data_IF_359674215277
#
_entry.id   IF_359674215277
#
_cell.length_a   1.000
_cell.length_b   1.000
_cell.length_c   1.000
_cell.angle_alpha   90.00
_cell.angle_beta   90.00
_cell.angle_gamma   90.00
#
_symmetry.space_group_name_H-M   'P 1'
#
loop_
_entity.id
_entity.type
_entity.pdbx_description
1 polymer ?
#
# COMPACT_ATOMS: atom_id res chain seq x y z
N UNK A 1 2.80 -4.84 -20.33
CA UNK A 1 3.65 -5.35 -20.70
C UNK A 1 4.89 -4.73 -19.83
N UNK A 2 5.08 -6.14 -18.73
CA UNK A 2 6.16 -5.75 -18.07
C UNK A 2 7.36 -6.43 -18.97
N UNK A 3 8.85 -5.94 -18.82
CA UNK A 3 10.10 -6.54 -19.44
C UNK A 3 10.47 -7.12 -18.49
N UNK A 4 10.49 -8.28 -19.19
CA UNK A 4 10.90 -9.71 -18.52
C UNK A 4 12.74 -9.49 -18.41
N UNK A 5 13.47 -9.68 -17.86
CA UNK A 5 14.60 -9.60 -17.49
C UNK A 5 15.05 -11.12 -17.73
N UNK A 6 16.14 -10.77 -18.23
CA UNK A 6 16.39 -12.70 -19.11
C UNK A 6 16.68 -13.64 -17.85
N UNK A 7 15.99 -14.59 -17.88
CA UNK A 7 15.90 -15.34 -16.55
C UNK A 7 17.04 -16.40 -17.62
N UNK A 8 17.96 -17.24 -16.54
CA UNK A 8 19.17 -17.63 -17.27
C UNK A 8 18.22 -19.45 -17.18
N UNK A 9 18.31 -20.37 -18.14
CA UNK A 9 17.62 -21.15 -18.35
C UNK A 9 17.66 -21.70 -17.34
N UNK A 10 16.36 -22.58 -17.04
CA UNK A 10 16.11 -23.05 -15.28
C UNK A 10 17.21 -24.35 -15.55
N UNK A 11 17.91 -24.62 -14.29
CA UNK A 11 18.67 -26.10 -14.24
C UNK A 11 17.83 -26.91 -13.94
N UNK A 12 18.07 -27.47 -15.09
CA UNK A 12 17.69 -28.77 -15.42
C UNK A 12 17.54 -30.44 -14.03
N UNK A 13 16.29 -30.43 -13.67
CA UNK A 13 16.75 -30.97 -12.56
C UNK A 13 15.67 -30.39 -11.35
N UNK A 14 15.47 -31.55 -10.23
CA UNK A 14 14.21 -30.87 -8.80
C UNK A 14 15.69 -29.67 -7.95
N UNK A 15 14.88 -29.08 -7.64
CA UNK A 15 16.02 -28.78 -6.35
C UNK A 15 16.31 -30.13 -4.87
N UNK A 16 15.02 -30.43 -5.05
CA UNK A 16 15.08 -31.57 -3.78
C UNK A 16 16.59 -32.44 -4.12
N UNK A 17 17.20 -33.04 -3.43
CA UNK A 17 18.13 -34.34 -3.49
C UNK A 17 17.61 -35.50 -3.92
N UNK A 18 16.16 -35.97 -3.45
CA UNK A 18 15.59 -37.06 -3.39
C UNK A 18 16.46 -38.19 -2.50
N UNK A 19 17.90 -37.77 -1.82
CA UNK A 19 18.54 -38.32 -1.44
C UNK A 19 18.78 -38.38 0.40
N UNK A 20 19.39 -39.08 1.07
CA UNK A 20 19.85 -38.39 2.43
C UNK A 20 20.35 -37.01 2.64
N UNK A 21 20.06 -35.99 3.66
CA UNK A 21 20.84 -34.62 3.63
C UNK A 21 21.00 -34.49 5.13
N UNK A 22 22.63 -34.50 5.42
CA UNK A 22 23.00 -34.45 6.55
C UNK A 22 23.20 -33.11 7.03
N UNK A 23 22.23 -32.40 8.71
CA UNK A 23 23.42 -31.43 9.26
C UNK A 23 24.16 -31.54 10.24
N UNK A 24 24.96 -31.07 10.11
CA UNK A 24 26.02 -31.05 11.02
C UNK A 24 26.62 -29.94 11.83
N UNK A 25 26.43 -30.34 13.35
CA UNK A 25 26.81 -28.52 13.84
C UNK A 25 28.52 -28.55 13.79
N UNK A 26 28.95 -27.54 13.51
CA UNK A 26 30.71 -27.06 13.54
C UNK A 26 30.62 -26.87 15.23
N UNK A 27 31.25 -27.77 16.20
CA UNK A 27 31.42 -27.79 17.52
C UNK A 27 33.02 -26.55 17.90
N UNK A 28 32.93 -26.95 18.76
CA UNK A 28 33.91 -26.05 19.55
C UNK A 28 35.03 -24.77 18.75
N UNK A 29 33.75 -23.89 18.19
CA UNK A 29 34.70 -22.55 17.86
C UNK A 29 34.18 -21.36 19.45
N UNK A 30 35.00 -20.92 19.27
CA UNK A 30 35.26 -19.87 20.27
C UNK A 30 34.10 -18.84 20.29
N UNK A 31 33.75 -17.94 20.93
CA UNK A 31 33.00 -16.12 21.35
C UNK A 31 34.14 -15.63 20.58
N UNK A 32 33.64 -15.07 19.47
CA UNK A 32 34.33 -14.20 18.50
C UNK A 32 33.77 -12.85 19.20
N UNK A 33 34.69 -12.17 18.53
CA UNK A 33 35.28 -10.31 18.80
C UNK A 33 35.45 -9.80 17.56
N UNK A 34 35.51 -8.66 17.40
CA UNK A 34 35.40 -7.77 16.54
C UNK A 34 37.47 -7.83 15.84
N UNK A 35 37.18 -8.56 14.74
CA UNK A 35 38.88 -8.62 14.16
C UNK A 35 39.08 -9.90 14.28
N UNK A 36 38.41 -11.01 14.86
CA UNK A 36 38.31 -12.76 14.52
C UNK A 36 38.51 -13.44 13.49
N UNK A 37 39.15 -14.43 13.28
CA UNK A 37 39.23 -14.41 11.60
C UNK A 37 38.47 -16.04 11.52
N UNK A 38 36.69 -15.56 11.51
CA UNK A 38 35.68 -16.67 11.32
C UNK A 38 36.58 -18.26 10.34
N UNK A 39 36.74 -17.59 9.51
CA UNK A 39 37.55 -18.72 8.35
C UNK A 39 38.49 -19.41 9.18
N UNK A 40 39.60 -18.90 9.77
CA UNK A 40 40.08 -20.08 10.45
C UNK A 40 39.67 -21.24 11.78
N UNK A 41 38.89 -20.23 12.29
CA UNK A 41 37.92 -20.97 13.49
C UNK A 41 37.63 -22.00 12.64
N UNK A 42 36.29 -21.95 11.92
CA UNK A 42 36.14 -23.15 10.90
C UNK A 42 37.05 -23.95 10.41
N UNK A 43 37.78 -23.50 9.85
CA UNK A 43 38.59 -24.31 8.95
C UNK A 43 39.54 -25.35 10.39
N UNK A 44 39.68 -24.96 11.65
CA UNK A 44 40.42 -25.52 12.41
C UNK A 44 39.33 -26.37 12.96
N UNK A 45 37.70 -26.02 13.14
CA UNK A 45 37.05 -26.64 14.08
C UNK A 45 36.56 -27.68 12.96
N UNK A 46 36.05 -27.55 11.81
CA UNK A 46 35.77 -28.11 10.72
C UNK A 46 36.43 -28.93 9.20
N UNK A 47 38.01 -29.51 9.67
CA UNK A 47 38.96 -29.78 8.89
C UNK A 47 38.19 -31.34 8.10
N UNK A 48 36.70 -31.37 8.12
CA UNK A 48 35.87 -32.70 7.85
C UNK A 48 35.01 -31.97 6.47
N UNK A 49 34.86 -31.24 6.25
CA UNK A 49 34.64 -30.19 5.09
C UNK A 49 34.93 -30.61 3.48
N UNK A 50 34.26 -30.91 2.71
CA UNK A 50 34.26 -30.85 1.46
C UNK A 50 33.47 -30.06 0.43
N UNK A 51 34.09 -30.86 -0.65
CA UNK A 51 33.44 -30.26 -1.83
C UNK A 51 31.88 -30.35 -2.08
N UNK A 52 30.94 -29.32 -2.05
CA UNK A 52 29.70 -29.20 -2.24
C UNK A 52 29.03 -29.11 -1.14
N UNK A 53 29.91 -29.09 0.20
CA UNK A 53 29.00 -28.59 1.35
C UNK A 53 28.60 -27.49 1.47
N UNK A 54 27.66 -27.15 2.24
CA UNK A 54 26.69 -25.83 2.49
C UNK A 54 27.17 -25.57 4.10
N UNK A 55 28.03 -24.02 4.24
CA UNK A 55 28.09 -23.74 5.51
C UNK A 55 26.97 -22.60 5.59
N UNK A 56 26.43 -23.21 6.58
CA UNK A 56 24.95 -22.22 6.92
C UNK A 56 26.15 -21.38 8.14
N UNK A 57 25.65 -20.19 8.56
CA UNK A 57 26.69 -19.24 9.66
C UNK A 57 25.35 -18.07 9.51
N UNK A 58 25.17 -17.88 11.05
CA UNK A 58 24.61 -16.95 12.13
C UNK A 58 24.96 -15.47 11.60
N UNK A 59 24.48 -14.52 11.07
CA UNK A 59 24.51 -13.33 11.62
C UNK A 59 25.14 -12.57 12.37
N UNK A 60 24.73 -13.06 12.93
CA UNK A 60 25.62 -12.89 14.88
C UNK A 60 27.35 -12.70 14.67
N UNK A 61 27.75 -14.32 14.14
CA UNK A 61 29.11 -14.24 14.06
C UNK A 61 29.83 -13.13 13.39
N UNK A 62 29.33 -13.07 12.42
CA UNK A 62 29.73 -12.39 11.08
C UNK A 62 29.53 -10.94 11.55
N UNK A 63 28.33 -10.31 12.22
CA UNK A 63 28.68 -8.86 12.77
C UNK A 63 30.03 -8.88 14.13
N UNK A 64 30.03 -9.68 14.54
CA UNK A 64 30.83 -10.09 15.87
C UNK A 64 32.23 -9.53 15.23
N UNK A 65 32.53 -10.58 14.55
CA UNK A 65 33.94 -10.76 13.66
C UNK A 65 34.21 -8.91 13.06
N UNK A 66 32.62 -8.58 12.33
CA UNK A 66 33.01 -7.09 11.23
C UNK A 66 33.19 -6.22 12.03
N UNK A 67 33.17 -6.28 13.53
CA UNK A 67 32.87 -5.25 14.36
C UNK A 67 31.83 -4.51 14.03
N UNK A 68 30.25 -5.24 14.15
CA UNK A 68 29.53 -4.24 14.06
C UNK A 68 28.57 -4.83 15.37
N UNK A 69 29.66 -4.37 16.38
CA UNK A 69 28.72 -4.57 17.83
C UNK A 69 28.59 -3.68 18.30
N UNK A 70 28.19 -2.29 18.95
CA UNK A 70 27.29 -1.22 19.68
C UNK A 70 27.63 -1.31 21.02
N UNK A 71 28.38 -0.43 21.66
CA UNK A 71 28.06 -0.43 23.53
C UNK A 71 27.02 0.17 23.79
N UNK A 72 26.61 -0.40 24.85
CA UNK A 72 24.77 -0.30 24.79
C UNK A 72 25.14 -0.17 26.95
N UNK A 73 24.20 0.56 27.51
CA UNK A 73 23.62 0.59 28.70
C UNK A 73 23.01 -0.60 29.34
N UNK A 74 23.56 -0.92 30.32
CA UNK A 74 23.04 -2.17 30.98
C UNK A 74 21.58 -1.90 31.62
N UNK A 75 21.28 -0.34 32.01
CA UNK A 75 19.96 -0.33 32.28
C UNK A 75 18.42 -0.37 31.04
N UNK A 76 17.73 -1.01 31.45
CA UNK A 76 17.08 -1.42 30.18
C UNK A 76 16.24 0.02 29.51
N UNK A 77 16.04 1.13 30.43
CA UNK A 77 15.12 1.98 29.69
C UNK A 77 15.83 2.80 28.92
N UNK A 78 17.29 2.75 29.30
CA UNK A 78 18.30 3.72 28.20
C UNK A 78 18.60 2.68 27.46
N UNK A 79 18.92 1.68 27.49
CA UNK A 79 18.98 0.62 26.13
C UNK A 79 18.39 0.78 25.59
N UNK A 80 16.72 0.48 25.89
CA UNK A 80 15.82 0.47 25.07
C UNK A 80 15.51 2.03 23.96
N UNK A 81 15.98 3.00 24.80
CA UNK A 81 16.12 4.22 23.64
C UNK A 81 17.79 4.28 23.20
N UNK A 82 18.70 3.76 23.26
CA UNK A 82 19.71 3.69 22.09
C UNK A 82 19.43 2.41 20.99
N UNK A 83 18.36 1.37 21.33
CA UNK A 83 18.31 0.18 20.59
C UNK A 83 17.39 1.09 19.28
N UNK A 84 16.35 1.90 20.02
CA UNK A 84 15.33 2.58 19.10
C UNK A 84 16.13 3.67 18.17
N UNK A 85 17.19 4.54 18.56
CA UNK A 85 17.80 5.03 17.76
C UNK A 85 18.63 4.34 16.73
N UNK A 86 19.10 2.95 17.01
CA UNK A 86 19.64 2.44 16.14
C UNK A 86 19.01 1.69 15.02
N UNK A 87 17.71 1.36 15.53
CA UNK A 87 16.33 1.04 14.44
C UNK A 87 16.25 2.42 13.66
N UNK A 88 16.01 3.22 14.33
CA UNK A 88 15.91 4.38 12.86
C UNK A 88 16.93 4.63 12.39
N UNK A 89 18.26 4.79 12.47
CA UNK A 89 19.35 5.00 11.76
C UNK A 89 19.62 3.64 10.76
N UNK A 90 19.53 2.54 11.01
CA UNK A 90 19.77 1.13 10.05
C UNK A 90 18.39 1.24 9.15
N UNK A 91 17.24 1.49 9.84
CA UNK A 91 15.92 1.56 8.77
C UNK A 91 15.64 2.75 7.46
N UNK A 92 15.29 2.22 6.75
CA UNK A 92 15.03 2.83 5.05
C UNK A 92 13.79 3.53 5.44
N UNK A 93 12.65 2.59 6.16
CA UNK A 93 11.61 2.81 6.25
C UNK A 93 11.10 2.14 7.19
N UNK A 94 9.86 2.39 7.98
CA UNK A 94 8.82 1.57 8.92
C UNK A 94 7.16 1.70 7.90
N UNK A 95 7.16 -0.23 8.46
CA UNK A 95 5.88 -0.57 7.30
C UNK A 95 4.94 -0.95 8.46
N UNK A 96 5.30 -1.22 9.51
CA UNK A 96 4.47 -1.64 10.58
C UNK A 96 4.87 -0.93 12.33
N UNK A 97 3.43 -0.31 12.98
CA UNK A 97 3.90 -0.64 14.20
C UNK A 97 2.79 -1.22 15.49
N UNK A 98 3.38 -2.12 16.42
CA UNK A 98 2.20 -2.61 17.19
C UNK A 98 2.76 -2.02 18.28
N UNK A 99 2.67 -1.20 19.31
CA UNK A 99 3.08 -0.83 20.31
C UNK A 99 4.44 -0.43 20.60
N UNK A 100 6.04 -1.19 20.98
CA UNK A 100 7.22 -0.75 21.00
C UNK A 100 7.67 -2.18 19.57
N UNK A 101 6.69 -3.00 19.03
CA UNK A 101 7.55 -3.77 18.08
C UNK A 101 7.22 -2.90 17.04
N UNK A 102 8.94 -2.94 16.07
CA UNK A 102 8.62 -1.97 14.71
C UNK A 102 9.25 -3.31 13.40
N UNK A 103 7.91 -3.06 12.52
CA UNK A 103 8.29 -4.10 11.28
C UNK A 103 9.14 -2.69 10.43
N UNK A 104 10.02 -2.72 9.69
CA UNK A 104 11.24 -2.12 9.07
C UNK A 104 11.74 -2.75 8.06
N UNK A 105 12.00 -1.62 6.49
CA UNK A 105 13.10 -2.40 6.22
C UNK A 105 14.60 -1.95 5.90
N UNK A 106 15.25 -2.56 6.34
CA UNK A 106 17.32 -1.88 6.22
C UNK A 106 17.54 -2.11 4.69
N UNK A 107 18.94 -1.46 4.80
CA UNK A 107 19.29 -1.17 3.69
C UNK A 107 19.71 -2.28 2.64
N UNK A 108 19.91 -3.42 3.35
CA UNK A 108 19.59 -4.77 2.73
C UNK A 108 18.85 -5.23 2.32
N UNK A 109 17.41 -4.25 2.20
CA UNK A 109 16.35 -4.50 1.74
C UNK A 109 15.33 -5.50 2.29
N UNK A 110 15.91 -5.86 3.66
CA UNK A 110 14.85 -7.00 4.14
C UNK A 110 14.23 -6.40 5.15
N UNK A 111 12.55 -6.57 4.93
CA UNK A 111 11.81 -6.64 6.13
C UNK A 111 11.15 -7.49 6.74
N UNK A 112 11.91 -6.80 8.65
CA UNK A 112 11.62 -7.65 9.29
C UNK A 112 11.61 -6.94 10.83
N UNK A 113 11.58 -7.61 12.37
CA UNK A 113 11.42 -6.39 13.47
C UNK A 113 12.93 -5.62 13.20
N UNK A 114 12.65 -4.64 13.66
CA UNK A 114 13.65 -3.74 14.29
C UNK A 114 14.68 -3.96 14.03
N UNK A 115 15.05 -3.70 12.01
CA UNK A 115 15.60 -3.37 11.49
C UNK A 115 16.96 -4.37 11.84
N UNK A 116 16.83 -6.20 11.93
CA UNK A 116 17.65 -6.91 12.43
C UNK A 116 18.77 -6.49 13.90
N UNK A 117 18.42 -5.25 14.58
CA UNK A 117 19.03 -4.85 15.97
C UNK A 117 18.26 -5.47 16.57
N UNK A 118 20.00 -6.80 17.49
CA UNK A 118 19.67 -7.55 18.20
C UNK A 118 20.18 -7.07 19.69
N UNK A 119 19.28 -7.76 20.94
CA UNK A 119 20.36 -7.66 21.80
C UNK A 119 20.57 -9.26 22.36
N UNK A 120 20.17 -9.91 22.04
CA UNK A 120 20.35 -11.28 22.32
C UNK A 120 21.99 -12.17 21.87
N UNK A 121 22.50 -13.07 22.54
CA UNK A 121 23.62 -13.60 22.64
C UNK A 121 24.80 -13.07 22.28
N UNK A 122 24.49 -11.63 22.42
CA UNK A 122 25.68 -10.50 23.13
C UNK A 122 25.96 -10.25 24.16
N UNK A 123 27.30 -9.73 24.55
CA UNK A 123 27.29 -9.19 25.95
C UNK A 123 26.11 -7.95 26.68
N UNK A 124 25.58 -8.43 27.92
CA UNK A 124 24.20 -7.96 28.38
C UNK A 124 24.79 -5.75 28.28
N UNK A 125 25.81 -5.45 28.24
CA UNK A 125 26.45 -4.37 27.93
C UNK A 125 26.45 -4.21 26.77
N UNK A 126 26.10 -4.98 25.38
CA UNK A 126 26.44 -4.70 23.55
C UNK A 126 25.23 -4.69 23.12
N UNK A 127 24.88 -4.40 21.19
CA UNK A 127 23.76 -4.54 20.69
C UNK A 127 24.76 -4.90 19.63
N UNK A 128 24.01 -6.12 18.90
CA UNK A 128 24.54 -6.42 17.83
C UNK A 128 23.54 -5.83 16.65
N UNK A 129 24.23 -5.21 15.41
CA UNK A 129 23.55 -4.51 13.98
C UNK A 129 23.90 -5.78 13.43
N UNK A 130 23.30 -6.14 11.72
CA UNK A 130 23.51 -6.73 10.77
C UNK A 130 24.96 -6.28 9.99
N UNK A 131 25.52 -7.65 9.14
CA UNK A 131 26.46 -7.33 8.33
C UNK A 131 25.74 -6.10 7.36
N UNK A 132 26.76 -5.06 7.15
CA UNK A 132 26.32 -4.36 5.94
C UNK A 132 26.00 -5.06 4.76
N UNK A 133 27.10 -5.59 4.54
CA UNK A 133 26.90 -6.94 2.97
C UNK A 133 27.35 -7.97 3.33
N UNK A 134 25.74 -8.89 3.76
CA UNK A 134 26.24 -9.85 3.95
C UNK A 134 26.73 -11.15 3.03
N UNK A 135 26.23 -10.61 1.67
CA UNK A 135 26.46 -11.76 0.08
C UNK A 135 27.57 -11.55 0.38
N UNK A 136 28.71 -10.32 -0.01
CA UNK A 136 30.28 -10.06 0.31
C UNK A 136 31.27 -10.72 1.32
N UNK A 137 30.14 -10.78 2.66
CA UNK A 137 30.96 -11.69 3.94
C UNK A 137 30.79 -13.02 3.54
N UNK A 138 29.90 -13.75 2.45
CA UNK A 138 29.52 -14.84 2.46
C UNK A 138 29.99 -15.14 1.19
N UNK A 139 30.28 -14.33 0.20
CA UNK A 139 31.78 -14.93 -0.57
C UNK A 139 33.20 -14.67 0.17
N UNK A 140 33.35 -13.89 0.64
CA UNK A 140 34.57 -13.70 1.39
C UNK A 140 35.02 -15.22 2.22
N UNK A 141 33.96 -15.81 3.06
CA UNK A 141 34.03 -17.07 3.80
C UNK A 141 34.51 -17.85 2.93
N UNK A 142 33.97 -18.14 1.72
CA UNK A 142 33.93 -19.00 0.61
C UNK A 142 35.26 -19.30 0.41
N UNK A 143 35.81 -18.05 -0.34
CA UNK A 143 37.31 -18.10 -0.60
C UNK A 143 38.44 -18.43 0.33
N UNK A 144 38.32 -18.27 1.14
CA UNK A 144 38.69 -18.13 2.92
C UNK A 144 39.18 -19.44 3.10
N UNK A 145 37.97 -20.36 3.01
CA UNK A 145 38.01 -21.91 3.42
C UNK A 145 38.28 -22.71 1.96
N UNK A 146 38.12 -22.19 0.62
CA UNK A 146 38.90 -22.75 -0.09
C UNK A 146 40.21 -22.26 -0.40
N UNK A 147 41.05 -21.56 0.20
CA UNK A 147 42.11 -20.97 0.40
C UNK A 147 42.88 -22.09 1.69
N UNK A 148 41.91 -22.39 2.61
CA UNK A 148 42.47 -22.83 3.55
C UNK A 148 42.64 -24.73 3.50
N UNK A 149 41.56 -25.11 3.15
CA UNK A 149 41.01 -26.68 2.86
C UNK A 149 40.74 -27.31 1.72
N UNK A 150 41.01 -26.23 0.43
CA UNK A 150 41.21 -26.99 -0.62
C UNK A 150 39.66 -27.00 -1.08
N UNK A 151 39.05 -27.04 -0.85
CA UNK A 151 37.26 -27.52 -0.93
C UNK A 151 36.55 -26.08 -1.51
N UNK A 152 35.85 -26.75 -1.72
CA UNK A 152 34.24 -25.28 -2.62
C UNK A 152 33.57 -25.63 -2.05
N UNK A 153 32.84 -24.88 -1.12
CA UNK A 153 31.59 -24.84 -0.41
C UNK A 153 30.69 -23.87 -0.99
N UNK A 154 29.11 -24.16 -0.69
CA UNK A 154 28.81 -23.22 -0.52
C UNK A 154 28.62 -22.07 0.98
N UNK A 155 28.05 -20.99 1.03
CA UNK A 155 27.88 -20.12 2.63
C UNK A 155 26.49 -19.63 2.05
N UNK A 156 26.00 -19.50 3.42
CA UNK A 156 25.09 -19.03 3.64
C UNK A 156 24.89 -18.50 5.30
N UNK A 157 24.54 -17.06 4.97
CA UNK A 157 24.59 -16.54 5.98
C UNK A 157 23.08 -16.12 6.43
N UNK A 158 22.54 -16.83 8.18
CA UNK A 158 21.05 -16.96 8.37
C UNK A 158 20.94 -15.98 9.57
N UNK A 159 20.01 -15.43 9.40
CA UNK A 159 19.41 -14.34 10.24
C UNK A 159 17.95 -14.62 11.00
N UNK A 160 17.58 -14.84 11.94
CA UNK A 160 16.15 -15.28 12.33
C UNK A 160 15.29 -14.26 12.46
N UNK A 161 14.19 -14.54 12.13
CA UNK A 161 13.18 -13.73 11.53
C UNK A 161 11.53 -14.40 11.83
N UNK A 162 10.72 -13.35 12.11
CA UNK A 162 9.34 -13.74 12.00
C UNK A 162 8.70 -13.73 10.73
N UNK A 163 7.88 -14.08 10.71
CA UNK A 163 6.98 -13.95 9.06
C UNK A 163 5.29 -13.54 9.08
N UNK A 164 4.91 -13.24 7.85
CA UNK A 164 3.58 -12.80 7.85
C UNK A 164 2.80 -13.97 7.98
N UNK A 165 1.63 -13.71 9.01
CA UNK A 165 0.68 -14.54 9.39
C UNK A 165 0.65 -16.15 9.54
N UNK A 166 2.34 -16.07 10.41
CA UNK A 166 2.54 -17.18 11.03
C UNK A 166 3.36 -16.99 12.67
N UNK A 167 2.77 -17.59 13.27
CA UNK A 167 3.46 -17.82 14.70
C UNK A 167 4.97 -18.24 14.83
N UNK A 168 5.74 -17.84 15.59
CA UNK A 168 7.08 -18.37 15.32
C UNK A 168 7.92 -17.81 14.75
N UNK A 169 8.87 -18.25 14.74
CA UNK A 169 10.32 -17.31 13.68
C UNK A 169 11.19 -18.80 13.43
N UNK A 170 11.74 -18.56 12.03
CA UNK A 170 12.96 -19.05 11.49
C UNK A 170 13.73 -18.21 11.14
N UNK A 171 14.92 -19.19 10.78
CA UNK A 171 16.45 -18.56 10.44
C UNK A 171 15.77 -18.21 8.86
N UNK A 172 16.13 -17.53 8.31
CA UNK A 172 16.51 -17.14 6.78
C UNK A 172 17.57 -16.64 6.06
N UNK A 173 17.86 -16.71 4.99
CA UNK A 173 19.36 -16.40 4.00
C UNK A 173 19.14 -14.83 4.24
N UNK A 174 20.12 -14.50 4.76
CA UNK A 174 20.91 -12.76 4.24
C UNK A 174 21.78 -12.55 3.91
N UNK A 175 22.58 -13.49 3.66
CA UNK A 175 23.44 -13.63 3.05
C UNK A 175 24.41 -14.75 1.81
N UNK A 176 24.24 -14.85 0.81
CA UNK A 176 24.82 -16.34 0.26
C UNK A 176 25.58 -16.20 -1.43
N UNK A 177 27.26 -17.05 -1.21
CA UNK A 177 27.41 -17.18 -2.05
C UNK A 177 27.95 -18.65 -2.05
N UNK A 178 28.22 -19.03 -3.80
CA UNK A 178 28.56 -20.87 -3.99
C UNK A 178 27.53 -21.55 -4.22
N UNK A 179 26.50 -20.92 -4.15
CA UNK A 179 25.33 -21.76 -4.69
C UNK A 179 23.89 -20.96 -5.30
N UNK A 180 23.39 -21.87 -6.25
CA UNK A 180 21.89 -21.14 -6.61
C UNK A 180 20.80 -21.68 -5.38
N UNK A 181 20.73 -19.67 -5.28
CA UNK A 181 19.68 -19.12 -3.97
C UNK A 181 17.93 -19.37 -4.24
N UNK A 182 17.59 -19.78 -5.43
CA UNK A 182 16.52 -19.69 -6.12
C UNK A 182 16.82 -20.54 -7.33
N UNK A 183 15.35 -21.76 -7.16
CA UNK A 183 14.79 -22.77 -8.22
C UNK A 183 13.66 -22.22 -8.95
N UNK A 184 13.50 -21.76 -9.98
CA UNK A 184 12.80 -21.44 -10.83
C UNK A 184 12.17 -23.01 -11.38
N UNK A 185 10.71 -23.59 -11.18
CA UNK A 185 10.38 -24.42 -12.66
C UNK A 185 9.28 -24.02 -13.36
N UNK A 186 9.56 -23.09 -13.88
CA UNK A 186 8.82 -21.98 -14.66
C UNK A 186 9.24 -22.69 -15.78
N UNK A 187 8.33 -23.22 -16.88
CA UNK A 187 8.21 -23.86 -18.06
C UNK A 187 8.74 -25.59 -17.84
N UNK A 188 8.75 -25.86 -17.01
CA UNK A 188 9.18 -27.12 -16.82
C UNK A 188 7.65 -27.88 -16.58
N UNK A 189 7.92 -29.47 -16.88
CA UNK A 189 6.14 -30.17 -16.98
C UNK A 189 6.39 -31.46 -16.18
N UNK A 190 5.40 -31.74 -15.42
CA UNK A 190 5.34 -32.29 -14.58
C UNK A 190 5.19 -33.51 -14.94
N UNK A 191 5.01 -34.99 -14.37
CA UNK A 191 4.83 -36.27 -15.04
C UNK A 191 3.78 -35.90 -15.31
N UNK A 192 2.75 -35.38 -15.04
CA UNK A 192 0.92 -35.66 -15.68
C UNK A 192 0.64 -34.98 -16.78
N UNK A 193 2.05 -34.36 -17.01
CA UNK A 193 1.94 -33.51 -18.47
C UNK A 193 1.57 -31.38 -18.44
N UNK A 194 1.37 -31.48 -16.74
CA UNK A 194 0.97 -30.10 -16.68
C UNK A 194 2.46 -29.03 -16.19
N UNK A 195 2.17 -28.06 -17.42
CA UNK A 195 3.34 -27.10 -17.25
C UNK A 195 3.31 -26.07 -15.71
N UNK A 196 4.40 -26.13 -15.40
CA UNK A 196 4.79 -25.76 -13.31
C UNK A 196 4.85 -23.82 -14.50
N UNK A 197 3.76 -23.17 -14.13
CA UNK A 197 3.46 -21.90 -14.61
C UNK A 197 4.46 -20.93 -13.38
N UNK A 198 4.17 -21.09 -12.07
CA UNK A 198 4.59 -20.04 -11.34
C UNK A 198 5.27 -20.94 -10.20
N UNK A 199 6.27 -21.14 -10.09
CA UNK A 199 7.11 -21.99 -8.60
C UNK A 199 8.57 -21.66 -8.73
N UNK A 200 8.67 -20.75 -7.90
CA UNK A 200 9.90 -20.21 -7.65
C UNK A 200 10.28 -20.74 -6.31
N UNK A 201 11.49 -21.83 -5.67
CA UNK A 201 11.95 -22.50 -4.56
C UNK A 201 12.85 -21.13 -3.69
N UNK A 202 12.98 -20.96 -2.64
CA UNK A 202 14.16 -20.27 -1.82
C UNK A 202 14.74 -21.36 -1.28
N UNK A 203 15.25 -21.70 -1.89
CA UNK A 203 16.38 -23.01 -1.71
C UNK A 203 17.33 -22.39 -0.17
N UNK A 204 18.02 -21.00 -0.27
CA UNK A 204 18.85 -20.94 0.31
C UNK A 204 18.05 -20.43 1.77
N UNK A 205 16.63 -20.33 1.77
CA UNK A 205 15.71 -20.11 3.03
C UNK A 205 15.65 -21.61 3.18
N UNK A 206 15.18 -22.39 3.00
CA UNK A 206 15.25 -23.83 3.51
C UNK A 206 16.59 -24.23 3.90
N UNK A 207 17.62 -23.86 3.90
CA UNK A 207 18.74 -24.38 4.01
C UNK A 207 19.12 -23.58 5.39
N UNK A 208 18.80 -22.18 5.15
CA UNK A 208 18.53 -21.55 6.39
C UNK A 208 17.85 -22.21 7.97
N UNK A 209 16.91 -22.43 7.26
CA UNK A 209 15.48 -23.18 8.20
C UNK A 209 16.05 -24.09 8.40
N UNK A 210 16.47 -24.79 7.56
CA UNK A 210 16.78 -26.57 8.26
C UNK A 210 18.08 -26.22 9.12
N UNK A 211 19.00 -25.55 8.68
CA UNK A 211 20.53 -25.28 9.41
C UNK A 211 20.32 -25.21 10.85
N UNK A 212 19.26 -24.29 11.13
CA UNK A 212 18.88 -23.85 12.80
C UNK A 212 18.30 -24.93 13.52
N UNK A 213 18.14 -26.05 13.02
CA UNK A 213 17.38 -27.50 13.97
C UNK A 213 18.65 -27.56 14.70
N UNK A 214 20.11 -27.68 14.06
CA UNK A 214 20.91 -28.26 14.88
C UNK A 214 22.21 -26.58 15.18
N UNK A 215 21.77 -25.89 14.96
CA UNK A 215 22.52 -24.37 15.81
C UNK A 215 21.48 -23.68 17.04
N UNK A 216 19.78 -24.41 16.76
CA UNK A 216 19.01 -23.77 18.06
C UNK A 216 19.97 -22.42 18.51
N UNK A 217 18.67 -22.11 19.70
CA UNK A 217 19.09 -20.90 20.43
C UNK A 217 20.07 -20.35 21.67
N UNK A 218 20.83 -21.92 22.36
CA UNK A 218 21.42 -22.54 23.21
C UNK A 218 22.51 -23.11 23.40
N UNK A 219 22.75 -23.82 22.25
CA UNK A 219 23.42 -24.44 21.80
C UNK A 219 24.87 -24.54 21.90
N UNK A 220 25.18 -22.67 21.96
CA UNK A 220 26.51 -21.91 21.27
C UNK A 220 27.07 -22.90 19.55
N UNK A 221 25.97 -23.07 18.77
CA UNK A 221 26.65 -23.89 17.56
C UNK A 221 25.78 -22.63 16.38
N UNK A 222 26.92 -21.71 16.12
CA UNK A 222 26.58 -20.45 14.91
C UNK A 222 26.83 -20.79 13.91
N UNK A 223 27.67 -21.93 13.54
CA UNK A 223 27.72 -22.75 12.14
C UNK A 223 27.28 -24.17 12.39
N UNK A 224 26.67 -24.73 10.60
CA UNK A 224 26.01 -25.98 10.50
C UNK A 224 26.63 -26.07 9.19
N UNK A 225 26.86 -26.90 9.22
CA UNK A 225 27.32 -27.83 7.75
C UNK A 225 25.90 -28.63 6.93
N UNK A 226 25.31 -28.48 5.96
CA UNK A 226 24.33 -28.94 5.61
C UNK A 226 24.86 -29.60 4.16
N UNK A 227 24.95 -30.98 3.61
CA UNK A 227 25.50 -32.02 3.39
C UNK A 227 24.90 -32.91 2.19
N UNK A 228 24.36 -32.96 1.38
CA UNK A 228 24.03 -34.00 0.36
C UNK A 228 23.25 -33.47 -0.51
N UNK A 229 23.29 -31.74 -0.74
CA UNK A 229 22.45 -31.42 -2.02
C UNK A 229 23.68 -30.78 -3.15
N UNK A 230 23.00 -30.56 -4.10
CA UNK A 230 24.07 -30.28 -5.18
C UNK A 230 23.55 -28.97 -6.14
N UNK A 231 23.74 -28.29 -5.58
CA UNK A 231 23.45 -26.66 -5.84
C UNK A 231 24.81 -26.32 -6.81
N UNK A 232 24.81 -26.00 -7.79
CA UNK A 232 25.59 -25.27 -8.48
C UNK A 232 25.91 -23.78 -8.22
N UNK A 233 27.17 -22.98 -8.04
CA UNK A 233 26.97 -21.92 -8.41
C UNK A 233 26.78 -21.20 -9.78
N UNK A 234 25.64 -20.52 -9.41
CA UNK A 234 25.45 -19.77 -10.76
C UNK A 234 25.33 -18.53 -10.54
N UNK A 235 26.38 -17.73 -9.31
CA UNK A 235 26.29 -16.58 -9.25
C UNK A 235 25.35 -15.64 -8.19
N UNK A 236 24.40 -16.27 -8.07
CA UNK A 236 23.02 -15.79 -7.43
C UNK A 236 23.28 -15.29 -6.07
N UNK A 237 22.45 -14.91 -5.47
CA UNK A 237 23.02 -14.05 -3.79
C UNK A 237 21.67 -13.75 -2.78
N UNK A 238 22.03 -13.60 -1.61
CA UNK A 238 20.31 -13.90 -1.00
C UNK A 238 19.58 -12.75 -1.23
N UNK A 239 20.41 -11.35 -1.98
CA UNK A 239 19.87 -10.38 -2.22
C UNK A 239 18.41 -10.56 -3.14
N UNK A 240 18.68 -11.70 -4.54
CA UNK A 240 17.44 -12.50 -5.26
C UNK A 240 16.31 -12.34 -4.32
N UNK A 241 16.56 -13.02 -3.04
CA UNK A 241 15.11 -13.31 -2.20
C UNK A 241 14.35 -12.42 -2.02
N UNK A 242 14.82 -11.00 -1.82
CA UNK A 242 14.06 -9.74 -1.16
C UNK A 242 13.67 -9.41 -2.85
N UNK A 243 12.09 -9.14 -2.53
CA UNK A 243 11.18 -8.51 -3.29
C UNK A 243 11.56 -6.65 -2.91
N UNK A 244 11.71 -5.95 -4.12
CA UNK A 244 12.07 -4.83 -4.08
C UNK A 244 10.53 -4.30 -4.18
N UNK A 245 10.30 -3.02 -3.79
CA UNK A 245 10.16 -1.95 -4.16
C UNK A 245 8.47 -1.94 -4.22
N UNK A 246 7.87 -1.79 -5.71
CA UNK A 246 6.77 -1.84 -6.53
C UNK A 246 6.16 -3.21 -6.51
N UNK A 247 7.22 -4.64 -6.47
CA UNK A 247 6.97 -6.05 -6.47
C UNK A 247 6.84 -6.23 -5.27
N UNK A 248 6.12 -5.52 -4.10
CA UNK A 248 6.06 -5.87 -2.71
C UNK A 248 4.42 -5.28 -2.44
N UNK A 249 3.59 -6.45 -2.45
CA UNK A 249 2.27 -6.47 -2.61
C UNK A 249 2.00 -6.02 -1.46
N UNK A 250 2.85 -5.77 0.22
CA UNK A 250 2.73 -5.25 0.89
C UNK A 250 3.19 -4.24 1.27
N UNK A 251 4.01 -3.35 0.31
CA UNK A 251 4.56 -1.91 0.47
C UNK A 251 3.88 -0.86 1.20
N UNK A 252 2.93 -0.75 1.67
CA UNK A 252 2.11 -0.09 2.38
C UNK A 252 2.11 -0.79 3.48
N UNK A 253 2.29 -0.47 4.66
CA UNK A 253 1.97 -0.38 6.37
C UNK A 253 0.60 0.06 6.10
N UNK A 254 -0.65 -1.13 7.26
CA UNK A 254 -1.66 -0.49 7.55
C UNK A 254 -2.08 0.83 7.57
N UNK A 255 -1.43 1.62 8.73
CA UNK A 255 -1.50 2.74 9.06
C UNK A 255 -1.05 4.18 8.02
N UNK A 256 -0.12 3.62 7.46
CA UNK A 256 0.43 4.75 6.28
C UNK A 256 -0.96 4.53 4.94
N UNK A 257 -1.23 3.11 4.67
CA UNK A 257 -2.93 2.91 3.70
C UNK A 257 -3.69 3.39 4.03
N UNK A 258 -4.00 3.81 5.43
CA UNK A 258 -5.56 4.38 6.06
C UNK A 258 -5.16 5.88 5.52
N UNK A 259 -3.97 6.26 6.63
CA UNK A 259 -3.51 7.84 6.24
C UNK A 259 -3.72 8.52 4.80
N UNK A 260 -3.21 7.99 3.80
CA UNK A 260 -2.98 7.81 2.62
C UNK A 260 -4.95 7.55 1.50
N UNK A 261 -5.24 6.61 2.17
CA UNK A 261 -6.78 6.77 1.90
C UNK A 261 -7.62 8.02 2.33
N UNK A 262 -7.55 8.39 3.49
CA UNK A 262 -7.94 9.56 4.17
C UNK A 262 -7.55 10.60 3.20
N UNK A 263 -6.29 11.02 2.93
CA UNK A 263 -6.48 12.61 2.43
C UNK A 263 -6.57 12.01 1.05
N UNK A 264 -6.40 10.95 0.16
CA UNK A 264 -7.37 11.20 -1.03
C UNK A 264 -8.24 11.44 -1.31
N UNK A 265 -9.59 11.40 -0.15
CA UNK A 265 -10.85 10.98 -0.67
C UNK A 265 -11.87 12.58 -1.18
N UNK A 266 -10.81 13.25 -1.05
CA UNK A 266 -11.57 14.10 -1.55
C UNK A 266 -10.69 14.37 -3.21
N UNK A 267 -9.79 13.69 -3.17
CA UNK A 267 -8.74 14.52 -4.28
C UNK A 267 -9.46 13.09 -5.57
N UNK A 268 -10.10 12.06 -5.26
CA UNK A 268 -10.88 11.23 -6.21
C UNK A 268 -12.29 12.45 -6.76
N UNK A 269 -12.61 13.26 -6.53
CA UNK A 269 -13.87 13.96 -6.88
C UNK A 269 -13.47 14.59 -8.12
N UNK A 270 -14.30 14.28 -9.18
CA UNK A 270 -14.39 14.68 -10.58
C UNK A 270 -15.43 15.41 -10.58
N UNK A 271 -15.40 16.66 -11.75
CA UNK A 271 -16.99 16.53 -11.95
C UNK A 271 -16.72 16.21 -13.47
N UNK A 272 -17.39 14.95 -13.48
CA UNK A 272 -17.87 14.07 -14.84
C UNK A 272 -18.82 14.10 -15.68
N UNK A 273 -17.91 14.19 -17.37
CA UNK A 273 -18.92 14.98 -17.91
C UNK A 273 -19.37 13.93 -19.03
N UNK A 274 -19.21 12.54 -18.74
CA UNK A 274 -19.51 11.81 -19.74
C UNK A 274 -19.74 10.33 -18.51
N UNK A 275 -20.53 9.52 -18.90
CA UNK A 275 -20.78 8.16 -17.90
C UNK A 275 -21.10 7.00 -18.95
N UNK A 276 -20.33 6.01 -18.57
CA UNK A 276 -21.01 4.50 -19.17
C UNK A 276 -22.53 4.51 -18.90
N UNK A 277 -22.89 3.34 -19.71
CA UNK A 277 -23.89 2.71 -19.74
C UNK A 277 -24.27 2.05 -18.22
N UNK A 278 -23.40 1.80 -17.95
CA UNK A 278 -23.60 0.76 -16.37
C UNK A 278 -24.49 0.95 -15.63
N UNK A 279 -25.22 0.71 -14.62
CA UNK A 279 -26.19 1.42 -13.50
C UNK A 279 -25.39 1.35 -12.22
N UNK A 280 -25.74 2.04 -11.55
CA UNK A 280 -25.60 2.80 -10.24
C UNK A 280 -26.73 1.70 -9.42
N UNK A 281 -26.20 1.47 -8.47
CA UNK A 281 -26.59 0.38 -7.71
C UNK A 281 -27.42 1.44 -6.63
N UNK A 282 -28.73 1.45 -6.14
CA UNK A 282 -29.64 2.19 -5.32
C UNK A 282 -28.65 2.21 -3.76
N UNK A 283 -28.55 1.21 -3.49
CA UNK A 283 -27.92 1.67 -2.41
C UNK A 283 -26.67 2.02 -2.05
N UNK A 284 -26.11 2.79 -3.49
CA UNK A 284 -24.52 3.20 -3.47
C UNK A 284 -24.79 4.84 -3.46
N UNK A 285 -26.25 5.32 -3.77
CA UNK A 285 -26.63 6.30 -4.14
C UNK A 285 -27.34 6.81 -2.28
N UNK A 286 -27.99 5.50 -1.91
CA UNK A 286 -28.62 5.67 -0.77
C UNK A 286 -27.51 5.88 0.77
N UNK A 287 -26.48 5.38 0.51
CA UNK A 287 -25.40 5.47 1.32
C UNK A 287 -24.15 6.36 1.27
N UNK A 288 -24.25 6.97 0.07
CA UNK A 288 -23.82 8.48 -0.29
C UNK A 288 -24.61 9.79 0.22
N UNK A 289 -25.57 9.75 -0.17
CA UNK A 289 -26.56 10.76 1.07
C UNK A 289 -26.59 10.41 2.21
N UNK A 290 -26.89 9.36 2.57
CA UNK A 290 -26.56 9.24 4.11
C UNK A 290 -25.19 9.90 4.48
N UNK A 291 -24.32 9.61 4.19
CA UNK A 291 -22.69 9.92 4.58
C UNK A 291 -22.92 12.03 4.12
N UNK A 292 -23.43 12.27 3.13
CA UNK A 292 -23.42 13.14 2.55
C UNK A 292 -24.61 14.47 3.87
N UNK A 293 -25.28 14.05 4.14
CA UNK A 293 -26.43 15.12 5.26
C UNK A 293 -25.20 14.36 6.54
N UNK A 294 -24.21 14.19 6.83
CA UNK A 294 -23.16 14.53 7.69
C UNK A 294 -22.62 15.86 7.96
N UNK A 295 -22.67 16.69 6.64
CA UNK A 295 -21.86 18.13 6.54
C UNK A 295 -23.00 18.98 7.61
N UNK A 296 -22.35 19.82 7.86
CA UNK A 296 -22.46 20.98 8.88
C UNK A 296 -23.80 21.92 8.69
N UNK A 297 -24.37 21.78 9.78
CA UNK A 297 -26.03 22.56 9.49
C UNK A 297 -26.37 23.19 10.62
N UNK A 298 -26.53 24.53 10.42
CA UNK A 298 -27.10 25.38 12.27
C UNK A 298 -27.75 24.52 12.60
N UNK A 299 -27.30 25.02 14.10
CA UNK A 299 -27.89 24.50 15.70
C UNK A 299 -29.39 23.94 15.06
N UNK A 300 -30.11 22.83 15.60
CA UNK A 300 -31.18 22.26 15.28
C UNK A 300 -31.91 22.31 13.70
N UNK A 301 -31.00 22.73 13.13
CA UNK A 301 -31.81 22.58 11.72
C UNK A 301 -31.53 21.22 10.69
N UNK A 302 -32.54 21.24 9.68
CA UNK A 302 -32.30 20.10 8.75
C UNK A 302 -32.53 20.55 7.42
N UNK A 303 -31.71 22.32 6.66
CA UNK A 303 -31.68 22.60 5.28
C UNK A 303 -31.72 22.10 4.45
N UNK A 304 -31.44 20.64 3.92
CA UNK A 304 -30.78 19.72 3.09
C UNK A 304 -32.27 19.03 3.00
N UNK A 305 -33.01 18.73 1.93
CA UNK A 305 -33.38 17.49 0.97
C UNK A 305 -32.80 16.90 0.01
N UNK A 306 -32.67 15.72 -0.47
CA UNK A 306 -32.30 15.55 -1.81
C UNK A 306 -33.32 14.74 -2.21
N UNK A 307 -33.88 15.10 -3.26
CA UNK A 307 -35.02 14.22 -4.52
C UNK A 307 -34.18 13.88 -5.61
N UNK A 308 -34.44 12.19 -5.73
CA UNK A 308 -33.76 11.38 -6.69
C UNK A 308 -35.34 10.99 -7.64
N UNK A 309 -34.56 11.52 -8.59
CA UNK A 309 -35.05 11.21 -10.31
C UNK A 309 -35.07 10.00 -10.45
N UNK A 310 -36.01 9.14 -9.92
CA UNK A 310 -35.69 7.54 -10.68
C UNK A 310 -36.56 7.50 -11.37
N UNK A 311 -38.19 8.41 -11.34
CA UNK A 311 -38.95 8.24 -13.12
C UNK A 311 -38.17 8.83 -13.80
N UNK A 312 -38.14 8.53 -14.40
CA UNK A 312 -36.71 8.87 -16.26
C UNK A 312 -38.33 9.77 -16.71
N UNK A 313 -39.50 9.20 -17.14
CA UNK A 313 -40.24 10.05 -17.73
C UNK A 313 -40.40 11.24 -17.16
N UNK A 314 -40.81 11.30 -15.78
CA UNK A 314 -40.87 12.56 -15.29
C UNK A 314 -39.84 13.23 -15.08
N UNK A 315 -38.63 13.22 -14.73
CA UNK A 315 -36.80 13.70 -15.07
C UNK A 315 -37.16 14.09 -16.72
N UNK A 316 -37.59 13.31 -17.74
CA UNK A 316 -37.43 14.25 -19.00
C UNK A 316 -38.35 14.88 -19.08
N UNK A 317 -39.44 15.25 -18.46
CA UNK A 317 -40.57 16.41 -19.13
C UNK A 317 -40.02 17.51 -17.90
N UNK A 318 -39.57 17.40 -17.25
CA UNK A 318 -38.68 18.43 -16.09
C UNK A 318 -37.54 18.97 -16.82
N UNK A 319 -36.94 18.21 -17.94
CA UNK A 319 -35.56 18.72 -18.37
C UNK A 319 -35.85 19.14 -19.54
N UNK A 320 -37.02 18.93 -20.80
CA UNK A 320 -37.93 19.86 -21.29
C UNK A 320 -38.36 20.84 -21.51
N UNK A 321 -38.86 21.10 -20.25
CA UNK A 321 -39.78 22.38 -20.04
C UNK A 321 -38.36 23.51 -19.50
N UNK A 322 -37.74 23.03 -18.75
CA UNK A 322 -36.59 24.09 -18.17
C UNK A 322 -35.51 24.12 -19.39
N UNK A 323 -35.45 23.42 -20.22
CA UNK A 323 -34.34 23.59 -21.69
C UNK A 323 -35.25 24.35 -22.28
N UNK A 324 -36.84 24.45 -22.98
CA UNK A 324 -37.62 25.77 -23.48
C UNK A 324 -37.66 27.25 -22.62
N UNK A 325 -37.11 27.26 -21.11
CA UNK A 325 -37.34 28.12 -20.85
C UNK A 325 -35.94 28.90 -20.90
N UNK A 326 -34.99 27.98 -21.09
CA UNK A 326 -33.88 28.28 -21.22
C UNK A 326 -33.51 29.01 -22.35
N UNK A 327 -34.00 28.39 -23.77
CA UNK A 327 -34.47 28.91 -24.88
C UNK A 327 -34.74 30.24 -25.08
N UNK A 328 -36.12 30.39 -24.59
CA UNK A 328 -36.71 31.50 -24.61
C UNK A 328 -35.96 32.70 -23.90
N UNK A 329 -35.25 32.28 -22.71
CA UNK A 329 -34.26 33.31 -22.25
C UNK A 329 -33.19 33.62 -22.97
N UNK A 330 -32.42 32.55 -23.43
CA UNK A 330 -31.56 33.39 -24.48
C UNK A 330 -31.39 34.03 -25.40
N UNK A 331 -33.14 33.82 -26.09
CA UNK A 331 -33.56 34.09 -27.39
C UNK A 331 -34.05 35.76 -27.18
N UNK A 332 -34.70 36.01 -25.97
CA UNK A 332 -34.94 37.17 -25.18
C UNK A 332 -33.92 38.20 -25.24
N UNK A 333 -32.32 37.58 -24.82
CA UNK A 333 -31.26 38.05 -24.79
C UNK A 333 -30.54 38.99 -26.30
N UNK A 334 -31.20 38.41 -26.83
CA UNK A 334 -30.75 38.62 -28.59
C UNK A 334 -29.34 37.50 -29.00
N UNK A 335 -29.24 36.46 -28.51
CA UNK A 335 -28.41 35.43 -28.54
C UNK A 335 -28.63 34.74 -30.56
N UNK A 336 -27.68 35.09 -30.96
CA UNK A 336 -28.51 34.20 -31.97
C UNK A 336 -28.34 32.47 -32.27
N UNK A 337 -29.19 31.72 -32.76
CA UNK A 337 -29.47 30.61 -32.83
C UNK A 337 -28.84 29.14 -32.49
N UNK A 338 -27.48 29.38 -32.96
CA UNK A 338 -26.74 28.46 -33.22
C UNK A 338 -26.15 28.52 -31.44
N UNK A 339 -25.94 29.67 -31.15
CA UNK A 339 -25.36 30.07 -29.94
C UNK A 339 -25.96 29.61 -28.77
N UNK A 340 -27.20 30.00 -28.95
CA UNK A 340 -28.47 29.31 -27.81
C UNK A 340 -28.51 27.63 -27.61
N UNK A 341 -28.91 26.71 -29.29
CA UNK A 341 -28.27 25.25 -28.96
C UNK A 341 -27.49 25.01 -28.61
N UNK A 342 -26.14 25.95 -28.57
CA UNK A 342 -24.86 25.38 -28.44
C UNK A 342 -24.86 25.51 -26.71
N UNK A 343 -25.80 26.43 -26.12
CA UNK A 343 -25.64 26.50 -24.86
C UNK A 343 -26.46 25.46 -24.19
N UNK A 344 -27.87 25.43 -24.71
CA UNK A 344 -28.67 24.22 -24.12
C UNK A 344 -28.40 22.88 -24.09
N UNK A 345 -27.85 22.48 -25.18
CA UNK A 345 -26.96 21.08 -25.05
C UNK A 345 -25.68 21.15 -24.08
N UNK A 346 -25.46 21.80 -23.56
CA UNK A 346 -24.43 21.74 -22.03
C UNK A 346 -25.11 21.09 -21.04
N UNK A 347 -26.53 21.24 -21.23
CA UNK A 347 -28.02 20.91 -20.17
C UNK A 347 -28.12 19.14 -20.46
N UNK A 348 -27.61 18.65 -21.58
CA UNK A 348 -27.45 17.30 -21.70
C UNK A 348 -27.66 16.17 -21.27
N UNK A 349 -26.01 16.53 -20.33
CA UNK A 349 -25.51 15.45 -19.23
C UNK A 349 -26.95 14.98 -18.39
N UNK A 350 -27.88 15.97 -18.00
CA UNK A 350 -29.18 15.48 -16.97
C UNK A 350 -29.62 14.41 -18.07
N UNK A 351 -29.58 14.41 -18.64
CA UNK A 351 -30.45 13.65 -19.69
C UNK A 351 -30.01 12.42 -20.14
N UNK A 352 -28.55 12.43 -19.82
CA UNK A 352 -27.45 11.26 -20.60
C UNK A 352 -26.97 10.57 -18.90
N UNK A 353 -27.66 11.13 -18.07
CA UNK A 353 -27.09 10.50 -16.70
C UNK A 353 -27.75 9.32 -16.40
N UNK A 354 -27.23 8.24 -15.87
CA UNK A 354 -27.74 7.20 -14.86
C UNK A 354 -28.36 7.73 -13.86
N UNK A 355 -27.99 8.53 -13.44
CA UNK A 355 -28.92 8.90 -12.20
C UNK A 355 -28.96 10.53 -11.83
N UNK A 356 -30.13 10.96 -11.54
CA UNK A 356 -30.23 12.37 -11.23
C UNK A 356 -30.48 12.33 -9.88
N UNK A 357 -30.36 13.51 -9.48
CA UNK A 357 -29.95 13.73 -7.79
C UNK A 357 -30.79 15.30 -7.82
N UNK A 358 -31.36 15.96 -7.46
CA UNK A 358 -31.61 17.20 -7.35
C UNK A 358 -31.52 17.69 -5.57
N UNK A 359 -30.46 18.84 -4.94
CA UNK A 359 -30.27 19.35 -3.34
C UNK A 359 -31.78 20.57 -3.46
N UNK A 360 -32.19 20.47 -2.29
CA UNK A 360 -33.27 21.74 -1.95
C UNK A 360 -33.01 22.11 -0.38
N UNK A 361 -32.64 23.31 -0.59
CA UNK A 361 -33.09 24.25 0.72
C UNK A 361 -34.56 23.87 1.14
N UNK A 362 -34.69 23.43 1.96
CA UNK A 362 -36.07 23.90 3.11
C UNK A 362 -35.60 24.65 4.36
N UNK A 363 -36.55 25.32 4.66
CA UNK A 363 -37.06 26.35 6.15
C UNK A 363 -37.08 25.27 7.24
N UNK A 364 -36.58 23.52 7.52
CA UNK A 364 -37.03 22.97 8.26
C UNK A 364 -35.79 23.59 9.51
N UNK A 365 -36.45 24.32 10.53
CA UNK A 365 -35.38 24.68 11.52
C UNK A 365 -35.31 26.00 11.92
N UNK A 366 -36.10 26.58 10.22
CA UNK A 366 -35.87 28.17 10.51
C UNK A 366 -36.02 28.83 11.45
N UNK A 367 -35.72 29.93 11.79
CA UNK A 367 -35.89 30.92 12.78
C UNK A 367 -37.05 31.91 11.74
N UNK A 368 -37.65 32.65 12.38
CA UNK A 368 -38.57 33.61 11.44
C UNK A 368 -38.24 35.20 12.53
N UNK A 369 -37.58 36.23 11.61
CA UNK A 369 -37.29 37.53 11.72
C UNK A 369 -38.27 38.41 11.23
N UNK A 370 -38.80 39.27 12.10
CA UNK A 370 -39.73 40.42 11.67
C UNK A 370 -38.89 41.50 10.83
N UNK A 371 -37.41 41.14 10.29
CA UNK A 371 -36.89 42.05 9.47
C UNK A 371 -36.23 41.09 7.97
N UNK A 372 -36.20 41.77 7.23
CA UNK A 372 -35.84 42.04 6.19
C UNK A 372 -33.92 41.04 6.38
N UNK A 373 -33.41 41.83 6.66
CA UNK A 373 -31.83 41.44 7.08
C UNK A 373 -31.64 40.16 7.55
N UNK A 374 -32.00 39.89 8.39
CA UNK A 374 -32.02 38.79 9.63
C UNK A 374 -32.50 37.39 8.93
N UNK A 375 -34.19 37.71 7.94
CA UNK A 375 -34.63 37.08 6.77
C UNK A 375 -33.38 36.21 5.59
N UNK A 376 -33.04 37.24 5.49
CA UNK A 376 -32.20 37.04 4.19
C UNK A 376 -30.39 36.54 4.87
N UNK A 377 -30.47 36.81 5.75
CA UNK A 377 -29.15 36.23 6.28
C UNK A 377 -29.36 34.70 6.81
N UNK A 378 -30.49 34.48 7.81
CA UNK A 378 -30.70 32.72 7.53
C UNK A 378 -31.05 32.31 6.14
N UNK A 379 -31.98 32.80 5.36
CA UNK A 379 -31.49 32.01 4.15
C UNK A 379 -30.17 31.76 3.40
N UNK A 380 -29.69 32.87 3.92
CA UNK A 380 -28.23 32.69 2.89
C UNK A 380 -27.10 31.27 3.81
N UNK A 381 -27.46 31.33 5.18
CA UNK A 381 -26.85 30.03 5.97
C UNK A 381 -27.21 29.27 5.27
N UNK A 382 -28.80 28.42 5.56
CA UNK A 382 -29.40 28.04 4.98
C UNK A 382 -28.88 27.10 3.73
N UNK A 383 -28.13 28.21 2.56
CA UNK A 383 -28.15 28.00 1.49
C UNK A 383 -26.10 27.60 1.22
N UNK A 384 -25.64 27.81 2.15
CA UNK A 384 -24.23 27.87 2.62
C UNK A 384 -23.85 26.10 2.83
N UNK A 385 -25.36 26.00 3.79
CA UNK A 385 -25.59 23.98 4.36
C UNK A 385 -25.57 23.57 3.74
N UNK A 386 -26.41 23.57 2.31
CA UNK A 386 -26.74 22.76 1.22
C UNK A 386 -25.66 22.90 0.16
N UNK A 387 -24.85 23.40 0.08
CA UNK A 387 -23.47 23.65 -0.91
C UNK A 387 -23.14 22.65 -0.25
N UNK A 388 -22.40 22.49 1.48
CA UNK A 388 -21.68 21.44 2.04
C UNK A 388 -21.78 20.41 1.95
N UNK A 389 -23.01 20.16 1.86
CA UNK A 389 -23.62 18.67 1.70
C UNK A 389 -23.68 18.55 0.13
N UNK A 390 -24.03 19.10 -0.30
CA UNK A 390 -23.53 18.53 -2.25
C UNK A 390 -22.15 18.20 -2.89
N UNK A 391 -21.57 18.91 -1.78
CA UNK A 391 -19.72 18.82 -2.00
C UNK A 391 -19.60 17.39 -1.00
N UNK A 392 -20.22 17.11 0.30
CA UNK A 392 -20.11 15.93 0.56
C UNK A 392 -20.81 14.89 -0.03
N UNK A 393 -21.87 14.62 -0.86
CA UNK A 393 -22.51 13.74 -1.50
C UNK A 393 -21.58 13.46 -2.65
N UNK A 394 -20.88 14.69 -3.65
CA UNK A 394 -19.70 14.15 -4.44
C UNK A 394 -18.63 13.58 -4.08
N UNK A 395 -18.10 14.02 -2.91
CA UNK A 395 -17.24 12.74 -2.29
C UNK A 395 -17.64 11.58 -1.85
N UNK A 396 -18.72 11.26 -1.05
CA UNK A 396 -19.24 10.27 -0.62
C UNK A 396 -19.31 9.17 -2.02
N UNK A 397 -19.88 10.00 -3.12
CA UNK A 397 -20.04 8.56 -4.25
C UNK A 397 -18.48 8.64 -5.07
N UNK A 398 -17.45 9.39 -4.72
CA UNK A 398 -16.10 9.44 -5.70
C UNK A 398 -15.47 8.63 -4.71
N UNK A 399 -15.44 8.23 -3.37
CA UNK A 399 -14.89 7.46 -2.83
C UNK A 399 -15.55 5.66 -2.95
N UNK A 400 -16.89 4.91 -3.25
CA UNK A 400 -17.63 4.70 -3.74
C UNK A 400 -17.38 3.86 -5.48
N UNK A 401 -15.91 4.83 -5.91
CA UNK A 401 -15.65 4.20 -7.35
C UNK A 401 -16.80 5.17 -8.63
N UNK A 402 -18.17 5.87 -7.70
CA UNK A 402 -19.08 6.54 -8.73
C UNK A 402 -18.58 7.98 -9.03
N UNK A 403 -18.40 8.73 -10.31
CA UNK A 403 -18.41 9.88 -10.94
C UNK A 403 -19.80 10.40 -10.91
N UNK A 404 -19.60 12.17 -10.83
CA UNK A 404 -20.36 12.78 -10.46
C UNK A 404 -19.93 13.83 -11.17
N UNK A 405 -21.67 15.00 -10.90
CA UNK A 405 -21.67 16.76 -11.57
C UNK A 405 -22.31 17.39 -11.00
N UNK A 406 -22.14 18.48 -10.37
CA UNK A 406 -22.78 19.56 -9.80
C UNK A 406 -22.99 20.12 -11.19
N UNK A 407 -24.74 20.71 -11.27
CA UNK A 407 -24.65 21.96 -12.42
C UNK A 407 -25.77 22.87 -11.55
N UNK A 408 -25.64 24.05 -11.71
CA UNK A 408 -26.78 25.07 -11.54
C UNK A 408 -27.99 25.01 -11.67
N UNK A 409 -28.32 24.26 -12.97
CA UNK A 409 -29.22 24.42 -13.92
C UNK A 409 -30.96 24.48 -13.18
N UNK A 410 -31.28 23.87 -12.19
CA UNK A 410 -32.25 23.90 -11.57
C UNK A 410 -32.74 25.01 -10.72
N UNK A 411 -31.93 26.18 -9.84
CA UNK A 411 -31.77 27.37 -9.68
C UNK A 411 -32.29 28.70 -10.76
N UNK A 412 -31.88 28.35 -11.71
CA UNK A 412 -32.73 29.51 -13.25
C UNK A 412 -34.14 29.36 -13.17
N UNK A 413 -34.97 28.12 -12.66
CA UNK A 413 -36.41 27.71 -13.21
C UNK A 413 -37.33 26.97 -11.97
N UNK A 414 -37.05 27.38 -10.63
CA UNK A 414 -37.19 27.20 -9.26
C UNK A 414 -39.07 26.83 -9.51
N UNK A 415 -39.67 27.37 -10.02
CA UNK A 415 -41.11 27.32 -10.25
C UNK A 415 -41.58 25.90 -11.05
N UNK A 416 -40.99 26.00 -12.56
CA UNK A 416 -41.06 24.81 -13.18
C UNK A 416 -40.82 23.69 -12.41
N UNK A 417 -39.61 23.46 -11.80
CA UNK A 417 -38.78 22.06 -10.43
C UNK A 417 -40.10 21.79 -9.92
N UNK A 418 -40.19 23.12 -8.95
CA UNK A 418 -41.59 22.97 -7.62
C UNK A 418 -42.96 22.29 -8.63
N UNK A 419 -43.44 22.66 -9.61
CA UNK A 419 -44.83 22.42 -10.25
C UNK A 419 -44.77 20.95 -10.96
N UNK A 420 -43.33 20.64 -11.69
CA UNK A 420 -42.92 19.35 -12.71
C UNK A 420 -42.96 18.43 -11.04
N UNK A 421 -42.50 18.36 -9.85
CA UNK A 421 -42.15 17.84 -8.45
C UNK A 421 -43.28 17.46 -7.76
N UNK A 422 -44.23 18.23 -8.19
CA UNK A 422 -45.14 18.22 -6.83
C UNK A 422 -44.71 18.82 -5.52
N UNK A 423 -43.56 19.68 -5.72
CA UNK A 423 -43.47 20.16 -4.09
C UNK A 423 -43.75 21.07 -3.63
N UNK A 424 -43.68 21.37 -2.45
CA UNK A 424 -44.14 22.78 -1.76
C UNK A 424 -43.64 23.92 -2.34
N UNK A 425 -43.98 25.03 -2.15
CA UNK A 425 -43.60 26.60 -2.71
C UNK A 425 -42.27 26.92 -1.79
N UNK A 426 -42.25 26.02 -0.73
CA UNK A 426 -40.94 27.21 0.09
C UNK A 426 -39.37 25.75 0.05
N UNK A 427 -39.71 24.81 -1.20
CA UNK A 427 -38.44 23.93 -1.50
C UNK A 427 -38.16 24.63 -2.73
N UNK A 428 -36.61 25.09 -2.16
CA UNK A 428 -35.47 25.44 -3.06
C UNK A 428 -34.62 24.94 -3.77
N UNK A 429 -35.01 24.66 -5.07
CA UNK A 429 -33.89 23.85 -5.73
C UNK A 429 -32.40 24.49 -6.15
N UNK A 430 -31.24 23.90 -5.58
CA UNK A 430 -29.80 24.10 -5.50
C UNK A 430 -28.89 23.52 -6.52
N UNK A 431 -29.27 23.35 -7.97
CA UNK A 431 -28.98 22.58 -9.22
C UNK A 431 -28.96 21.04 -9.32
N UNK A 432 -27.83 20.62 -9.82
CA UNK A 432 -29.11 19.17 -9.96
C UNK A 432 -27.65 18.51 -10.22
N UNK A 433 -27.47 16.93 -9.88
CA UNK A 433 -26.16 16.24 -9.57
C UNK A 433 -26.65 15.06 -10.64
N UNK A 434 -25.60 15.17 -11.86
CA UNK A 434 -25.58 13.53 -12.45
C UNK A 434 -24.59 12.80 -11.73
N UNK A 435 -25.12 11.45 -12.16
CA UNK A 435 -24.35 10.15 -11.29
C UNK A 435 -24.33 8.98 -11.96
N UNK A 436 -23.13 8.93 -12.15
CA UNK A 436 -23.02 7.37 -13.02
C UNK A 436 -21.25 6.91 -12.89
N UNK A 437 -21.08 5.86 -13.47
CA UNK A 437 -19.61 5.79 -13.66
C UNK A 437 -18.89 6.47 -14.59
N UNK A 438 -17.70 7.00 -14.36
CA UNK A 438 -16.85 7.56 -15.38
C UNK A 438 -16.96 6.58 -16.71
N UNK A 439 -16.93 7.17 -17.95
CA UNK A 439 -16.37 6.44 -19.41
C UNK A 439 -15.18 5.95 -19.32
N UNK A 440 -15.15 5.54 -20.24
CA UNK A 440 -13.02 5.48 -19.99
C UNK A 440 -12.45 6.55 -21.30
N UNK A 441 -11.62 6.71 -20.79
CA UNK A 441 -10.34 7.91 -20.80
C UNK A 441 -10.30 9.17 -20.20
N UNK A 442 -11.49 9.01 -19.33
CA UNK A 442 -11.61 9.87 -18.76
C UNK A 442 -10.77 10.05 -17.51
N UNK A 443 -10.31 11.07 -16.88
CA UNK A 443 -9.35 11.68 -15.63
C UNK A 443 -9.72 10.53 -14.40
N UNK A 444 -8.67 9.73 -14.40
CA UNK A 444 -8.71 8.67 -12.96
C UNK A 444 -7.68 9.24 -11.94
N UNK A 445 -8.00 8.61 -10.60
CA UNK A 445 -7.16 8.62 -9.66
C UNK A 445 -7.23 10.30 -8.91
N UNK A 446 -6.27 10.43 -7.77
CA UNK A 446 -6.20 11.70 -7.14
C UNK A 446 -6.17 12.81 -7.78
N UNK A 447 -6.34 14.07 -7.46
CA UNK A 447 -5.85 15.43 -8.15
C UNK A 447 -4.50 15.68 -7.14
N UNK A 448 -4.02 17.09 -8.20
CA UNK A 448 -3.19 17.19 -7.93
C UNK A 448 -3.61 19.29 -7.15
N UNK A 449 -3.73 19.48 -5.99
CA UNK A 449 -4.27 20.77 -5.52
C UNK A 449 -2.65 22.13 -5.87
N UNK A 450 -3.39 22.87 -6.78
CA UNK A 450 -2.46 23.90 -7.22
C UNK A 450 -2.09 24.85 -5.55
N UNK A 451 -1.03 25.39 -5.74
CA UNK A 451 -1.17 26.73 -4.15
C UNK A 451 -2.21 27.63 -4.32
N UNK A 452 -2.44 28.01 -2.93
CA UNK A 452 -3.25 28.89 -2.62
C UNK A 452 -3.46 30.29 -3.13
N UNK A 453 -2.94 30.70 -3.54
CA UNK A 453 -2.07 32.24 -4.01
C UNK A 453 -3.16 33.42 -4.62
N UNK A 454 -3.51 34.40 -3.86
CA UNK A 454 -5.01 35.20 -4.18
C UNK A 454 -6.04 34.45 -3.60
N UNK A 455 -5.86 33.30 -3.16
CA UNK A 455 -7.03 32.47 -3.17
C UNK A 455 -7.12 32.47 -1.40
N UNK A 456 -6.48 32.04 -1.07
CA UNK A 456 -6.17 32.27 0.80
C UNK A 456 -5.36 34.01 1.39
N UNK A 457 -5.93 34.88 2.05
CA UNK A 457 -6.12 35.41 2.32
C UNK A 457 -5.28 35.71 3.94
N UNK A 458 -4.12 35.66 4.28
CA UNK A 458 -3.26 35.86 5.79
C UNK A 458 -3.80 37.68 6.26
N UNK A 459 -4.30 37.35 7.18
CA UNK A 459 -4.67 39.06 8.33
C UNK A 459 -4.12 38.53 9.50
#
# INVERSE_FOLDING_TARGET
>A
MTDATPTAPPPSGDHGSAAAVELLPVAGLPEFRPGDDLAEAIATAAPWLRDGDIVAVTSKVMSKCEGRIVDAPIDPEQRDVLRRKLIDAEAVRVLARKGRTLITENAIGLVQAAAGVDGSNVDSAELALLPTDPDASAAALASALRERLGVTVGVVVTDTMGRAWRNGQTDVAIGAAGLTVLHGYGGSVDRHGNELIVTEIAIADEIAAAADLVKGKLTDIPVAVVRGLRLPDDGSTARRLVRPGDEDLFWLGTEEAIALGRSQAQLLRRSVRRFAAEPVAPELVESAVAEALTAPAPHHTRPVRFVWLQDRARRSALLDRMKDKWRADLTADGRPADAVERRVERGRILYDAPEVVIPFLVPDGAHSYPDTDRTAAEHTMFTVAVGAAVQALLVALAVRGVGSCWIGSTIFTPDIVREELDLPGDWEPLGAIAIGYPQDGQPSGPRSPVPTDGLLVRK
#
